data_IF_430057265559
#
_entry.id   IF_430057265559
#
_cell.length_a   1.000
_cell.length_b   1.000
_cell.length_c   1.000
_cell.angle_alpha   90.00
_cell.angle_beta   90.00
_cell.angle_gamma   90.00
#
_symmetry.space_group_name_H-M   'P 1'
#
loop_
_entity.id
_entity.type
_entity.pdbx_description
1 polymer ?
#
# COMPACT_ATOMS: atom_id res chain seq x y z
N UNK A 1 2.86 -16.03 17.70
CA UNK A 1 4.27 -16.38 16.79
C UNK A 1 4.36 -15.36 15.39
N UNK A 2 4.81 -14.08 16.04
CA UNK A 2 5.50 -13.37 14.58
C UNK A 2 5.98 -13.79 13.45
N UNK A 3 5.19 -15.03 12.80
CA UNK A 3 5.64 -15.34 11.45
C UNK A 3 6.62 -14.64 10.66
N UNK A 4 7.74 -14.86 10.05
CA UNK A 4 8.25 -13.90 9.28
C UNK A 4 8.08 -13.89 7.85
N UNK A 5 7.30 -12.50 7.62
CA UNK A 5 6.75 -12.83 6.41
C UNK A 5 8.23 -12.72 4.88
N UNK A 6 7.99 -13.70 4.38
CA UNK A 6 8.89 -13.96 3.30
C UNK A 6 8.89 -12.78 2.99
N UNK A 7 10.25 -12.30 2.62
CA UNK A 7 10.88 -11.37 1.51
C UNK A 7 9.73 -11.29 0.43
N UNK A 8 9.32 -10.31 -0.17
CA UNK A 8 8.41 -10.11 -1.30
C UNK A 8 10.02 -10.31 -2.38
N UNK A 9 9.69 -11.07 -3.89
CA UNK A 9 10.78 -10.74 -4.85
C UNK A 9 10.30 -9.52 -5.57
N UNK A 10 11.15 -9.51 -6.07
CA UNK A 10 12.23 -7.69 -6.83
C UNK A 10 11.03 -7.75 -7.76
N UNK A 11 10.51 -8.60 -8.58
CA UNK A 11 9.72 -8.99 -9.59
C UNK A 11 7.90 -8.51 -8.93
N UNK A 12 7.53 -9.22 -7.69
CA UNK A 12 6.82 -8.64 -7.22
C UNK A 12 6.22 -7.26 -6.27
N UNK A 13 7.72 -6.98 -5.55
CA UNK A 13 8.02 -5.51 -5.50
C UNK A 13 7.41 -4.63 -6.59
N UNK A 14 8.24 -4.73 -7.95
CA UNK A 14 7.90 -4.01 -9.07
C UNK A 14 6.10 -4.01 -8.89
N UNK A 15 5.30 -5.15 -9.30
CA UNK A 15 4.08 -5.30 -9.55
C UNK A 15 3.48 -4.41 -8.43
N UNK A 16 3.71 -4.61 -7.28
CA UNK A 16 2.76 -3.70 -6.46
C UNK A 16 2.84 -2.25 -6.43
N UNK A 17 4.39 -2.10 -6.46
CA UNK A 17 5.10 -0.63 -6.79
C UNK A 17 4.18 -0.02 -7.70
N UNK A 18 3.98 -0.58 -9.05
CA UNK A 18 3.34 0.07 -10.41
C UNK A 18 1.54 -0.03 -10.07
N UNK A 19 1.01 -0.94 -9.45
CA UNK A 19 -0.30 -0.88 -9.02
C UNK A 19 -0.71 0.53 -7.80
N UNK A 20 0.49 0.73 -7.11
CA UNK A 20 0.10 1.88 -5.94
C UNK A 20 0.26 2.84 -6.81
N UNK A 21 1.59 3.30 -7.92
CA UNK A 21 1.42 4.27 -8.55
C UNK A 21 0.94 4.98 -9.57
N UNK A 22 -0.48 3.87 -10.16
CA UNK A 22 -1.68 3.22 -10.93
C UNK A 22 -2.60 4.23 -9.97
N UNK A 23 -2.64 3.48 -8.83
CA UNK A 23 -3.73 4.08 -8.24
C UNK A 23 -3.83 5.47 -7.56
N UNK A 24 -2.27 6.04 -7.25
CA UNK A 24 -1.98 7.43 -7.20
C UNK A 24 -1.98 7.91 -8.11
N UNK A 25 -2.10 7.64 -8.92
CA UNK A 25 -2.49 8.49 -10.58
C UNK A 25 -3.71 8.58 -10.40
N UNK A 26 -4.58 7.41 -10.78
CA UNK A 26 -6.02 7.97 -10.74
C UNK A 26 -6.78 8.92 -9.69
N UNK A 27 -6.12 8.89 -8.49
CA UNK A 27 -7.55 9.74 -7.53
C UNK A 27 -6.34 10.85 -7.50
N UNK A 28 -5.15 11.39 -8.32
CA UNK A 28 -5.01 12.56 -8.70
C UNK A 28 -5.42 13.25 -9.58
N UNK A 29 -5.93 12.38 -10.63
CA UNK A 29 -7.01 12.99 -11.36
C UNK A 29 -8.49 13.61 -11.10
N UNK A 30 -8.41 13.11 -10.11
CA UNK A 30 -9.51 13.61 -9.80
C UNK A 30 -9.40 14.49 -8.07
N UNK A 31 -8.32 14.90 -8.16
CA UNK A 31 -7.25 15.88 -7.23
C UNK A 31 -7.53 15.48 -5.84
N UNK A 32 -7.70 14.01 -5.63
CA UNK A 32 -7.41 13.64 -4.59
C UNK A 32 -5.90 13.29 -4.27
N UNK A 33 -5.33 13.58 -2.94
CA UNK A 33 -4.10 13.09 -2.98
C UNK A 33 -3.95 12.33 -1.55
N UNK A 34 -3.71 11.26 -1.37
CA UNK A 34 -3.64 10.12 -0.18
C UNK A 34 -2.95 10.82 0.88
N UNK A 35 -3.27 11.03 2.22
CA UNK A 35 -2.52 11.19 3.06
C UNK A 35 -0.64 10.75 3.45
N UNK A 36 -0.26 11.51 4.43
CA UNK A 36 0.96 10.47 4.77
C UNK A 36 0.98 9.16 5.39
N UNK A 37 -0.39 8.90 6.44
CA UNK A 37 -0.41 7.53 6.91
C UNK A 37 -0.76 6.18 5.76
N UNK A 38 -1.55 6.65 5.19
CA UNK A 38 -2.26 6.40 3.24
C UNK A 38 -1.24 5.92 3.06
N UNK A 39 0.22 6.62 2.44
CA UNK A 39 1.49 6.30 2.07
C UNK A 39 2.29 5.88 2.42
N UNK A 40 2.37 5.74 4.06
CA UNK A 40 3.14 4.53 4.38
C UNK A 40 2.50 2.91 4.39
N UNK A 41 1.50 3.08 4.84
CA UNK A 41 1.13 1.76 4.33
C UNK A 41 1.51 1.09 2.95
N UNK A 42 1.25 1.96 1.94
CA UNK A 42 1.10 1.48 0.73
C UNK A 42 2.52 1.21 0.68
N UNK A 43 3.15 1.84 1.11
CA UNK A 43 5.00 1.72 1.10
C UNK A 43 5.60 -0.04 1.85
N UNK A 44 4.88 0.06 2.84
CA UNK A 44 4.87 -1.14 3.59
C UNK A 44 3.86 -2.68 2.63
N UNK A 45 3.28 -2.15 1.81
CA UNK A 45 2.69 -3.45 1.24
C UNK A 45 3.75 -3.72 0.28
N UNK A 46 3.99 -2.68 -0.40
CA UNK A 46 5.29 -2.86 -2.22
C UNK A 46 6.28 -3.02 -1.16
N UNK A 47 6.89 -3.29 -0.04
CA UNK A 47 7.94 -4.07 0.80
C UNK A 47 7.65 -4.96 1.23
N UNK A 48 6.43 -6.11 0.93
CA UNK A 48 5.77 -7.00 1.75
C UNK A 48 6.23 -6.73 3.12
N UNK A 49 5.77 -6.05 3.37
CA UNK A 49 5.87 -5.89 5.41
C UNK A 49 4.46 -6.01 5.98
N UNK A 50 3.15 -5.66 4.64
CA UNK A 50 1.77 -6.21 4.85
C UNK A 50 1.30 -6.67 3.66
N UNK A 51 -0.15 -7.17 3.96
CA UNK A 51 -0.33 -8.20 2.93
C UNK A 51 -1.64 -7.14 2.10
N UNK A 52 -2.24 -7.36 1.05
CA UNK A 52 -3.23 -6.18 0.70
C UNK A 52 -4.63 -6.36 1.33
N UNK A 53 -4.92 -7.57 2.07
CA UNK A 53 -6.24 -7.44 2.91
C UNK A 53 -5.75 -6.40 4.46
N UNK A 54 -4.75 -6.80 4.73
CA UNK A 54 -4.06 -5.68 6.07
C UNK A 54 -3.73 -4.32 5.42
N UNK A 55 -3.53 -3.89 4.22
CA UNK A 55 -3.82 -2.36 3.66
C UNK A 55 -5.17 -2.04 3.55
N UNK A 56 -6.02 -2.94 2.83
CA UNK A 56 -7.21 -2.49 3.06
C UNK A 56 -8.10 -1.69 4.53
N UNK A 57 -7.82 -3.02 4.95
CA UNK A 57 -8.26 -3.26 6.95
C UNK A 57 -7.63 -2.05 7.52
N UNK A 58 -6.51 -1.23 7.13
CA UNK A 58 -5.58 -0.20 7.54
C UNK A 58 -6.07 0.83 7.11
N UNK A 59 -6.02 1.08 5.92
CA UNK A 59 -6.40 2.37 4.82
C UNK A 59 -7.36 2.79 5.70
N UNK A 60 -8.90 1.76 5.43
CA UNK A 60 -10.14 2.19 5.90
C UNK A 60 -10.78 3.26 7.40
N UNK A 61 -9.16 2.34 8.18
CA UNK A 61 -9.12 2.96 9.73
C UNK A 61 -8.45 4.41 9.52
N UNK A 62 -7.69 5.05 8.98
CA UNK A 62 -6.95 6.06 8.44
C UNK A 62 -7.82 7.09 8.02
N UNK A 63 -8.63 6.31 6.53
CA UNK A 63 -9.96 7.56 6.23
C UNK A 63 -10.53 7.75 7.11
N UNK A 64 -11.03 7.61 8.02
CA UNK A 64 -12.01 7.60 9.41
C UNK A 64 -11.63 9.09 9.84
N UNK A 65 -10.61 9.38 9.74
CA UNK A 65 -10.07 10.39 10.69
C UNK A 65 -9.90 11.94 10.14
#
# INVERSE_FOLDING_TARGET
MTTKRKAVTAEERTRRLAAVDGARANVGLEGFKPDASTEELARRYVNGEISMAELLSLSERTAQH
#
